data_IF_417563425286
#
_entry.id   IF_417563425286
#
_cell.length_a   1.000
_cell.length_b   1.000
_cell.length_c   1.000
_cell.angle_alpha   90.00
_cell.angle_beta   90.00
_cell.angle_gamma   90.00
#
_symmetry.space_group_name_H-M   'P 1'
#
loop_
_entity.id
_entity.type
_entity.pdbx_description
1 polymer ?
#
# COMPACT_ATOMS: atom_id res chain seq x y z
N UNK A 1 -4.45 5.18 -21.95
CA UNK A 1 -4.82 4.95 -20.79
C UNK A 1 -4.86 3.68 -20.09
N UNK A 2 -4.78 2.84 -21.24
CA UNK A 2 -4.96 1.23 -20.81
C UNK A 2 -3.67 0.82 -19.61
N UNK A 3 -2.66 1.60 -20.17
CA UNK A 3 -1.07 1.03 -19.18
C UNK A 3 -2.19 1.47 -18.04
N UNK A 4 -2.64 2.54 -17.46
CA UNK A 4 -2.66 3.08 -16.17
C UNK A 4 -3.12 2.15 -15.47
N UNK A 5 -4.70 1.82 -15.76
CA UNK A 5 -5.32 0.64 -15.03
C UNK A 5 -4.93 -0.82 -15.16
N UNK A 6 -4.28 -0.69 -16.43
CA UNK A 6 -3.34 -2.30 -15.81
C UNK A 6 -2.34 -2.37 -15.24
N UNK A 7 -1.73 -1.04 -14.50
CA UNK A 7 -0.79 -0.64 -13.87
C UNK A 7 -1.64 -0.93 -12.31
N UNK A 8 -2.49 -0.18 -11.87
CA UNK A 8 -3.49 0.10 -11.00
C UNK A 8 -4.00 -1.30 -10.33
N UNK A 9 -4.52 -2.30 -11.18
CA UNK A 9 -4.92 -3.93 -11.28
C UNK A 9 -3.79 -4.77 -11.01
N UNK A 10 -2.32 -4.64 -11.50
CA UNK A 10 -1.44 -5.64 -11.41
C UNK A 10 -0.82 -4.61 -9.93
N UNK A 11 -0.83 -3.63 -9.17
CA UNK A 11 -0.86 -3.22 -8.32
C UNK A 11 -1.73 -3.78 -6.96
N UNK A 12 -2.91 -3.38 -6.81
CA UNK A 12 -4.21 -4.57 -6.25
C UNK A 12 -3.18 -5.97 -6.23
N UNK A 13 -3.45 -6.53 -7.30
CA UNK A 13 -3.34 -7.81 -7.32
C UNK A 13 -1.80 -8.36 -6.73
N UNK A 14 -0.81 -7.60 -7.36
CA UNK A 14 0.77 -8.20 -6.79
C UNK A 14 0.65 -7.74 -5.32
N UNK A 15 0.44 -6.63 -4.68
CA UNK A 15 0.73 -5.67 -3.99
C UNK A 15 -0.64 -6.51 -2.97
N UNK A 16 -1.43 -6.60 -3.08
CA UNK A 16 -1.83 -7.37 -1.93
C UNK A 16 -1.03 -8.79 -1.68
N UNK A 17 -0.92 -9.81 -2.81
CA UNK A 17 -0.34 -11.40 -2.94
C UNK A 17 1.08 -11.33 -1.99
N UNK A 18 2.33 -10.01 -2.67
CA UNK A 18 3.32 -10.09 -2.64
C UNK A 18 3.64 -9.52 -1.12
N UNK A 19 2.34 -8.55 -0.35
CA UNK A 19 2.25 -7.84 1.17
C UNK A 19 2.08 -9.23 1.75
N UNK A 20 1.06 -10.31 1.19
CA UNK A 20 0.34 -11.13 2.26
C UNK A 20 1.37 -12.30 2.60
N UNK A 21 1.93 -12.26 1.27
CA UNK A 21 3.28 -13.97 1.72
C UNK A 21 4.47 -13.41 2.23
N UNK A 22 4.75 -12.25 2.17
CA UNK A 22 5.80 -11.95 2.92
C UNK A 22 5.43 -11.91 4.45
N UNK A 23 4.48 -11.21 4.67
CA UNK A 23 4.06 -10.86 5.84
C UNK A 23 3.55 -12.34 6.91
N UNK A 24 3.24 -13.69 6.23
CA UNK A 24 3.23 -14.88 6.47
C UNK A 24 4.50 -15.07 7.13
N UNK A 25 5.37 -14.77 6.75
CA UNK A 25 6.71 -14.64 7.38
C UNK A 25 7.01 -14.04 8.82
N UNK A 26 6.86 -13.43 8.74
CA UNK A 26 6.99 -12.30 9.88
C UNK A 26 5.62 -12.35 11.23
N UNK A 27 6.19 -12.77 12.35
CA UNK A 27 5.00 -13.10 13.52
C UNK A 27 5.58 -12.36 13.67
N UNK A 28 4.81 -10.90 14.04
CA UNK A 28 4.87 -10.12 15.59
C UNK A 28 3.53 -9.40 15.72
N UNK A 29 2.80 -9.52 16.70
CA UNK A 29 1.55 -9.25 17.02
C UNK A 29 1.39 -7.98 17.32
N UNK A 30 1.92 -7.04 17.87
CA UNK A 30 1.44 -5.39 17.98
C UNK A 30 2.15 -4.39 17.20
N UNK A 31 2.87 -4.47 16.26
CA UNK A 31 3.42 -3.72 15.14
C UNK A 31 3.17 -4.03 13.75
N UNK A 32 2.87 -5.11 14.00
CA UNK A 32 1.87 -5.82 12.25
C UNK A 32 1.94 -5.10 11.26
N UNK A 33 0.89 -3.92 11.68
CA UNK A 33 0.69 -3.24 10.61
C UNK A 33 1.16 -2.30 10.08
N UNK A 34 1.85 -1.64 11.17
CA UNK A 34 3.51 -0.93 10.82
C UNK A 34 4.05 -1.48 9.66
N UNK A 35 4.61 -2.53 9.96
CA UNK A 35 5.31 -3.46 9.50
C UNK A 35 4.66 -3.88 8.41
N UNK A 36 3.63 -3.79 7.97
CA UNK A 36 2.50 -4.44 6.40
C UNK A 36 2.97 -2.78 5.96
N UNK A 37 2.39 -1.97 6.29
CA UNK A 37 2.88 -0.47 5.80
C UNK A 37 4.11 -0.11 4.87
N UNK A 38 5.31 -0.79 5.74
CA UNK A 38 6.69 -0.47 5.17
C UNK A 38 6.76 -1.69 3.80
N UNK A 39 6.24 -2.87 4.15
CA UNK A 39 5.89 -4.15 3.56
C UNK A 39 5.00 -3.79 1.94
N UNK A 40 4.16 -2.50 2.62
CA UNK A 40 3.40 -2.42 0.97
C UNK A 40 3.50 -1.48 0.13
N UNK A 41 4.20 -0.67 1.03
CA UNK A 41 5.08 0.40 0.36
C UNK A 41 5.51 0.11 -0.69
N UNK A 42 6.66 -0.97 0.07
CA UNK A 42 7.61 -1.09 -1.26
C UNK A 42 7.47 -2.17 -1.82
N UNK A 43 6.53 -2.85 -1.85
CA UNK A 43 5.96 -3.99 -3.07
C UNK A 43 5.32 -2.90 -4.26
N UNK A 44 4.28 -1.91 -3.64
CA UNK A 44 3.79 -1.60 -4.63
C UNK A 44 4.72 -0.25 -5.34
N UNK A 45 5.94 0.13 -4.21
CA UNK A 45 6.86 0.88 -5.72
C UNK A 45 7.56 -0.15 -6.44
N UNK A 46 7.79 -1.27 -6.07
CA UNK A 46 8.34 -2.38 -7.09
C UNK A 46 8.07 -2.94 -8.28
N UNK A 47 6.38 -2.80 -7.57
CA UNK A 47 5.47 -3.18 -8.94
C UNK A 47 5.63 -2.03 -10.16
N UNK A 48 5.23 -1.04 -9.45
CA UNK A 48 5.18 0.54 -10.11
C UNK A 48 6.46 0.53 -11.40
N UNK A 49 7.64 -0.12 -10.59
CA UNK A 49 8.94 0.38 -11.67
C UNK A 49 9.04 -0.78 -12.66
N UNK A 50 8.53 -2.18 -11.99
CA UNK A 50 8.81 -3.17 -13.14
C UNK A 50 7.35 -3.11 -14.12
N UNK A 51 6.01 -2.71 -13.62
CA UNK A 51 5.27 -2.44 -14.65
C UNK A 51 5.60 -0.70 -15.70
N UNK A 52 6.24 0.38 -15.26
CA UNK A 52 6.96 0.89 -16.18
C UNK A 52 7.96 0.40 -17.32
N UNK A 53 8.42 -0.69 -17.33
CA UNK A 53 9.40 -1.01 -17.96
C UNK A 53 8.87 -2.04 -18.95
N UNK A 54 7.70 -2.77 -18.93
CA UNK A 54 6.86 -3.53 -19.18
C UNK A 54 5.63 -2.93 -20.32
N UNK A 55 5.28 -2.10 -19.66
CA UNK A 55 3.59 -0.91 -20.02
C UNK A 55 4.77 0.02 -21.20
N UNK A 56 4.17 0.28 -22.04
CA UNK A 56 3.99 1.27 -22.77
C UNK A 56 3.71 2.85 -21.97
N UNK A 57 3.70 3.97 -22.15
CA UNK A 57 3.52 5.33 -22.32
C UNK A 57 3.09 5.42 -20.18
N UNK A 58 3.87 4.67 -19.66
CA UNK A 58 3.60 4.77 -18.06
C UNK A 58 5.40 4.85 -17.35
N UNK A 59 4.48 6.12 -17.05
CA UNK A 59 5.74 6.87 -16.30
C UNK A 59 6.61 6.35 -15.04
N UNK A 60 7.96 6.80 -15.30
CA UNK A 60 9.10 6.05 -13.87
C UNK A 60 8.84 6.44 -12.93
N UNK A 61 8.37 5.72 -11.93
CA UNK A 61 8.20 5.96 -10.41
C UNK A 61 9.46 6.61 -9.98
N UNK A 62 9.35 8.10 -9.41
CA UNK A 62 10.63 8.62 -8.39
C UNK A 62 10.63 8.06 -7.49
N UNK A 63 12.05 8.64 -6.37
CA UNK A 63 12.34 8.30 -4.98
C UNK A 63 11.37 9.13 -4.50
N UNK A 64 10.49 9.71 -4.74
CA UNK A 64 9.70 10.43 -4.24
C UNK A 64 8.11 9.82 -4.00
N UNK A 65 7.66 9.15 -5.15
CA UNK A 65 6.73 8.34 -5.17
C UNK A 65 6.95 7.03 -4.24
N UNK A 66 7.81 6.55 -3.69
CA UNK A 66 8.46 5.54 -2.64
C UNK A 66 7.98 6.52 -0.98
N UNK A 67 8.61 7.35 -1.25
CA UNK A 67 8.19 8.37 -0.21
C UNK A 67 6.65 8.89 0.02
N UNK A 68 5.83 8.85 -0.87
CA UNK A 68 4.68 9.42 -0.90
C UNK A 68 3.55 8.15 -0.38
N UNK A 69 4.27 7.04 -1.24
CA UNK A 69 3.85 5.80 -0.79
C UNK A 69 3.99 4.94 0.53
N UNK A 70 4.89 5.29 1.16
CA UNK A 70 5.24 5.03 2.33
C UNK A 70 4.47 6.63 3.45
N UNK A 71 4.22 7.46 3.57
CA UNK A 71 3.84 8.18 4.21
C UNK A 71 2.23 8.04 4.30
N UNK A 72 1.98 7.50 3.32
CA UNK A 72 0.05 7.62 3.23
C UNK A 72 -0.01 5.97 3.70
N UNK A 73 0.75 5.26 3.46
CA UNK A 73 0.83 3.75 4.26
C UNK A 73 0.71 3.77 6.03
N UNK A 74 1.85 4.63 5.87
CA UNK A 74 2.09 4.95 7.86
C UNK A 74 0.76 5.41 8.29
N UNK A 75 0.30 6.72 7.76
CA UNK A 75 -0.81 7.20 7.99
C UNK A 75 -2.33 6.42 8.08
N UNK A 76 -2.41 5.68 7.22
CA UNK A 76 -3.80 4.66 7.14
C UNK A 76 -3.31 3.47 8.26
N UNK A 77 -1.77 2.92 8.71
CA UNK A 77 -1.58 2.07 9.60
C UNK A 77 -1.89 2.52 11.23
N UNK A 78 -1.17 4.30 11.34
CA UNK A 78 -1.92 4.86 12.35
C UNK A 78 -3.47 5.39 12.43
N UNK A 79 -3.90 5.30 11.16
CA UNK A 79 -5.34 5.47 11.80
C UNK A 79 -6.19 4.67 12.16
N UNK A 80 -5.45 3.04 11.45
CA UNK A 80 -6.63 1.56 11.26
C UNK A 80 -5.89 1.59 13.41
N UNK A 81 -4.70 1.57 13.68
CA UNK A 81 -4.36 1.67 15.33
C UNK A 81 -4.92 2.42 16.41
N UNK A 82 -4.98 3.68 16.63
CA UNK A 82 -5.11 4.53 17.44
C UNK A 82 -6.54 5.09 16.72
N UNK A 83 -7.34 5.35 15.21
CA UNK A 83 -8.75 5.40 15.44
C UNK A 83 -9.83 5.15 15.74
N UNK A 84 -10.16 3.66 16.51
CA UNK A 84 -10.75 3.21 17.72
C UNK A 84 -10.65 4.06 18.66
N UNK A 85 -9.84 4.63 19.28
CA UNK A 85 -10.13 5.86 20.32
C UNK A 85 -10.37 6.80 20.29
N UNK A 86 -10.43 7.54 19.01
CA UNK A 86 -10.76 8.67 18.54
C UNK A 86 -11.94 9.09 17.95
N UNK A 87 -12.25 7.90 16.74
CA UNK A 87 -13.29 7.76 16.20
C UNK A 87 -13.95 6.75 16.50
N UNK A 88 -15.08 6.45 17.48
CA UNK A 88 -15.38 5.04 17.50
C UNK A 88 -16.48 5.25 16.78
N UNK A 89 -17.42 5.78 16.46
CA UNK A 89 -18.56 5.68 15.50
C UNK A 89 -18.29 5.14 14.64
N UNK A 90 -16.95 5.03 13.96
CA UNK A 90 -16.42 4.36 12.57
C UNK A 90 -16.76 2.72 12.86
N UNK A 91 -17.35 2.23 11.91
CA UNK A 91 -17.59 0.53 12.06
C UNK A 91 -15.85 0.02 11.76
N UNK A 92 -14.71 -0.19 12.58
CA UNK A 92 -13.43 -0.25 11.80
C UNK A 92 -12.99 -1.65 11.79
N UNK A 93 -14.20 -2.24 12.73
CA UNK A 93 -13.93 -3.64 12.61
C UNK A 93 -14.81 -4.40 11.36
N UNK A 94 -15.15 -3.64 10.46
CA UNK A 94 -15.95 -4.46 8.84
C UNK A 94 -14.93 -4.65 8.24
N UNK A 95 -13.69 -4.01 8.16
CA UNK A 95 -12.63 -3.81 7.52
C UNK A 95 -10.89 -3.92 7.63
N UNK A 96 -10.81 -5.22 6.89
CA UNK A 96 -9.62 -5.42 7.96
C UNK A 96 -8.27 -4.15 7.34
N UNK A 97 -7.63 -3.68 8.85
CA UNK A 97 -6.62 -2.86 8.74
C UNK A 97 -5.58 -3.40 7.62
N UNK A 98 -5.28 -4.63 7.27
CA UNK A 98 -4.44 -4.62 6.43
C UNK A 98 -4.80 -3.88 4.86
N UNK A 99 -6.34 -3.88 4.77
CA UNK A 99 -6.52 -3.47 3.23
C UNK A 99 -6.53 -1.44 3.56
N UNK A 100 -6.58 -1.54 4.30
CA UNK A 100 -6.90 -0.11 4.47
C UNK A 100 -5.47 0.37 4.37
N UNK A 101 -3.86 0.11 4.81
CA UNK A 101 -2.61 0.19 4.87
C UNK A 101 -2.06 -0.13 3.46
N UNK A 102 -2.96 -0.99 2.60
CA UNK A 102 -2.74 -1.49 1.55
C UNK A 102 -3.26 -0.20 0.25
N UNK A 103 -4.57 0.10 0.56
CA UNK A 103 -5.21 1.71 -0.15
C UNK A 103 -4.35 2.27 0.20
N UNK A 104 -3.64 2.88 1.32
CA UNK A 104 -2.90 3.69 1.70
C UNK A 104 -1.86 4.24 0.90
N UNK A 105 -1.20 2.87 0.27
CA UNK A 105 0.31 2.45 0.02
C UNK A 105 -0.01 3.08 -1.67
N UNK A 106 -1.22 3.03 -2.09
CA UNK A 106 -1.53 3.03 -3.83
C UNK A 106 -1.92 3.98 -3.99
N UNK A 107 -2.87 4.75 -3.18
CA UNK A 107 -3.49 6.34 -3.09
C UNK A 107 -1.91 7.20 -3.06
N UNK A 108 -1.01 6.72 -2.27
CA UNK A 108 0.55 8.07 -2.07
C UNK A 108 1.14 7.81 -3.54
N UNK A 109 1.35 5.90 -4.10
CA UNK A 109 1.67 6.24 -5.26
C UNK A 109 0.84 7.27 -6.10
N UNK A 110 -0.46 6.47 -6.46
CA UNK A 110 -1.26 7.73 -7.78
C UNK A 110 -1.20 8.67 -7.44
N UNK A 111 -0.92 9.41 -6.29
CA UNK A 111 -0.97 11.21 -6.13
C UNK A 111 -0.14 11.56 -6.76
N UNK A 112 1.53 10.93 -6.33
CA UNK A 112 2.63 11.89 -6.88
C UNK A 112 3.43 11.40 -8.37
N UNK A 113 2.64 9.94 -8.67
CA UNK A 113 3.08 9.58 -9.79
C UNK A 113 2.52 10.41 -11.15
#
# INVERSE_FOLDING_TARGET
MLGRLVLLLLQIVVGWFGTVTIMSYIKFGQFRLFIFALVAAIVVFLIGIISAQILKEVGTPSSHTLSWALVFALIAAALWTFGPQFLADIPWGRVRGEYAVLAGAILGYTIKR
#
